data_IF_090388196480
#
_entry.id   IF_090388196480
#
_cell.length_a   1.000
_cell.length_b   1.000
_cell.length_c   1.000
_cell.angle_alpha   90.00
_cell.angle_beta   90.00
_cell.angle_gamma   90.00
#
_symmetry.space_group_name_H-M   'P 1'
#
loop_
_entity.id
_entity.type
_entity.pdbx_description
1 polymer ?
#
# COMPACT_ATOMS: atom_id res chain seq x y z
N UNK A 1 1.29 27.85 14.73
CA UNK A 1 1.06 26.08 14.87
C UNK A 1 0.27 26.60 13.47
N UNK A 2 0.49 26.02 12.46
CA UNK A 2 -0.33 25.62 11.04
C UNK A 2 -0.57 24.20 11.36
N UNK A 3 -1.30 23.62 10.27
CA UNK A 3 -2.35 22.34 10.63
C UNK A 3 -0.67 21.90 10.33
N UNK A 4 0.15 21.77 9.21
CA UNK A 4 1.36 21.43 8.39
C UNK A 4 1.86 21.14 10.56
N UNK A 5 2.38 22.04 11.32
CA UNK A 5 2.93 21.96 11.97
C UNK A 5 2.45 20.63 13.38
N UNK A 6 0.82 20.52 13.60
CA UNK A 6 0.59 19.52 14.10
C UNK A 6 0.58 18.42 13.66
N UNK A 7 0.44 18.21 12.17
CA UNK A 7 0.79 16.75 11.69
C UNK A 7 2.07 16.50 11.73
N UNK A 8 2.99 17.63 11.36
CA UNK A 8 4.65 16.91 11.83
C UNK A 8 4.70 16.64 13.21
N UNK A 9 4.01 17.53 14.17
CA UNK A 9 4.43 17.19 15.77
C UNK A 9 3.73 15.80 16.67
N UNK A 10 2.65 15.17 15.75
CA UNK A 10 1.82 14.44 15.65
C UNK A 10 3.02 12.94 15.56
N UNK A 11 3.38 13.40 14.06
CA UNK A 11 3.81 12.39 13.54
C UNK A 11 5.09 11.97 14.39
N UNK A 12 6.33 12.67 14.59
CA UNK A 12 7.24 12.63 15.08
C UNK A 12 7.07 11.87 17.02
N UNK A 13 5.78 12.02 17.23
CA UNK A 13 5.23 10.46 18.22
C UNK A 13 4.66 9.50 17.98
N UNK A 14 4.80 9.23 16.70
CA UNK A 14 4.04 8.05 16.28
C UNK A 14 5.45 7.45 15.84
N UNK A 15 6.90 7.66 15.45
CA UNK A 15 7.67 7.36 14.93
C UNK A 15 8.86 6.95 15.75
N UNK A 16 8.61 7.21 16.97
CA UNK A 16 9.52 7.07 18.22
C UNK A 16 10.30 5.74 18.74
N UNK A 17 9.77 4.77 18.15
CA UNK A 17 10.35 3.69 19.21
C UNK A 17 10.32 2.10 18.32
N UNK A 18 10.68 2.81 16.81
CA UNK A 18 10.97 1.17 15.94
C UNK A 18 12.11 0.51 15.37
N UNK A 19 12.84 -0.28 15.45
CA UNK A 19 14.48 -0.75 15.13
C UNK A 19 14.12 -0.33 13.38
N UNK A 20 15.53 0.05 12.82
CA UNK A 20 15.96 0.77 11.62
C UNK A 20 15.23 -0.12 10.77
N UNK A 21 15.38 0.69 9.39
CA UNK A 21 15.14 -0.34 8.06
C UNK A 21 16.26 -0.32 7.34
N UNK A 22 15.96 -1.64 6.65
CA UNK A 22 17.17 -1.64 5.85
C UNK A 22 17.66 -0.45 4.85
N UNK A 23 18.78 -0.04 4.85
CA UNK A 23 18.67 1.55 4.12
C UNK A 23 18.69 1.26 2.80
N UNK A 24 18.68 0.29 1.64
CA UNK A 24 18.41 -0.20 0.34
C UNK A 24 17.35 0.56 -0.10
N UNK A 25 16.09 0.68 0.73
CA UNK A 25 14.63 0.63 0.73
C UNK A 25 13.89 1.79 0.70
N UNK A 26 15.39 2.80 1.64
CA UNK A 26 14.60 4.44 1.74
C UNK A 26 15.26 5.51 0.60
N UNK A 27 14.39 6.31 0.52
CA UNK A 27 14.78 7.42 -0.26
C UNK A 27 14.51 7.43 -2.05
N UNK A 28 14.67 8.79 -2.09
CA UNK A 28 13.82 9.14 -3.55
C UNK A 28 14.35 7.98 -4.85
N UNK A 29 15.28 7.20 -4.97
CA UNK A 29 15.27 6.83 -5.94
C UNK A 29 14.91 5.66 -5.92
N UNK A 30 14.37 4.85 -4.57
CA UNK A 30 13.50 3.72 -4.05
C UNK A 30 12.13 3.71 -4.56
N UNK A 31 11.43 4.96 -4.61
CA UNK A 31 10.22 5.56 -4.66
C UNK A 31 10.07 5.63 -6.53
N UNK A 32 11.12 5.52 -7.46
CA UNK A 32 11.28 6.20 -8.82
C UNK A 32 11.21 4.71 -9.48
N UNK A 33 11.73 4.01 -8.77
CA UNK A 33 11.86 2.63 -9.41
C UNK A 33 10.76 2.13 -9.08
N UNK A 34 9.93 2.26 -7.84
CA UNK A 34 8.96 1.84 -7.50
C UNK A 34 7.64 1.51 -8.56
N UNK A 35 7.29 3.10 -9.18
CA UNK A 35 6.11 3.63 -9.97
C UNK A 35 6.18 2.75 -11.39
N UNK A 36 8.02 2.62 -11.81
CA UNK A 36 8.29 2.23 -13.59
C UNK A 36 7.57 0.42 -13.03
N UNK A 37 8.44 -0.11 -11.85
CA UNK A 37 7.75 -1.73 -11.77
C UNK A 37 6.67 -1.82 -11.62
N UNK A 38 5.73 -1.03 -11.32
CA UNK A 38 3.64 -1.45 -10.73
C UNK A 38 3.64 -0.65 -11.96
N UNK A 39 3.89 0.18 -13.01
CA UNK A 39 3.11 0.58 -14.31
C UNK A 39 3.58 -1.27 -14.97
N UNK A 40 4.68 -1.21 -15.09
CA UNK A 40 4.86 -2.28 -16.03
C UNK A 40 4.69 -3.58 -15.90
N UNK A 41 4.48 -4.09 -14.44
CA UNK A 41 3.34 -4.73 -13.38
C UNK A 41 1.68 -5.40 -14.45
N UNK A 42 1.01 -3.97 -14.28
CA UNK A 42 -0.22 -3.67 -14.50
C UNK A 42 -0.08 -4.18 -16.13
N UNK A 43 0.75 -3.54 -16.66
CA UNK A 43 1.10 -3.54 -17.82
C UNK A 43 0.67 -4.55 -18.59
N UNK A 44 1.61 -6.16 -17.51
CA UNK A 44 1.82 -7.41 -17.83
C UNK A 44 1.11 -8.27 -17.56
N UNK A 45 -0.25 -7.50 -17.01
CA UNK A 45 -1.40 -8.54 -16.92
C UNK A 45 -2.50 -7.62 -17.52
N UNK A 46 -2.27 -6.94 -18.89
CA UNK A 46 -3.37 -6.89 -19.44
C UNK A 46 -3.83 -5.46 -19.45
N UNK A 47 -3.45 -4.47 -18.41
CA UNK A 47 -4.05 -3.30 -18.34
C UNK A 47 -3.05 -2.13 -19.13
N UNK A 48 -3.71 -2.36 -20.83
CA UNK A 48 -3.30 -1.52 -21.01
C UNK A 48 -2.73 -0.02 -21.32
N UNK A 49 -3.72 0.62 -20.31
CA UNK A 49 -3.44 2.12 -19.95
C UNK A 49 -2.72 2.37 -18.86
N UNK A 50 -2.25 1.36 -18.14
CA UNK A 50 -1.63 1.17 -16.70
C UNK A 50 -0.69 2.12 -16.53
N UNK A 51 -0.29 2.88 -17.56
CA UNK A 51 0.81 4.24 -17.37
C UNK A 51 -0.15 5.67 -17.08
N UNK A 52 -1.54 5.35 -17.35
CA UNK A 52 -2.19 6.62 -17.05
C UNK A 52 -3.40 6.19 -15.73
N UNK A 53 -3.29 5.34 -15.51
CA UNK A 53 -4.14 4.46 -14.45
C UNK A 53 -3.41 4.39 -13.12
N UNK A 54 -1.93 3.88 -13.15
CA UNK A 54 -1.54 4.03 -12.01
C UNK A 54 -1.01 5.18 -11.50
N UNK A 55 -1.62 5.46 -10.62
CA UNK A 55 -1.43 6.76 -9.57
C UNK A 55 -0.84 6.26 -7.89
N UNK A 56 0.06 6.55 -7.28
CA UNK A 56 0.12 6.37 -6.04
C UNK A 56 -0.41 7.61 -5.07
N UNK A 57 -1.39 7.44 -4.26
CA UNK A 57 -1.58 8.45 -3.33
C UNK A 57 -0.87 9.45 -2.61
N UNK A 58 -0.52 10.36 -2.49
CA UNK A 58 -0.01 11.35 -1.66
C UNK A 58 0.49 10.83 -0.57
N UNK A 59 -0.43 10.64 0.40
CA UNK A 59 0.00 10.20 1.54
C UNK A 59 0.71 8.94 1.84
N UNK A 60 0.43 7.71 0.92
CA UNK A 60 0.95 6.62 0.44
C UNK A 60 2.76 6.91 0.65
N UNK A 61 2.84 8.17 -0.64
CA UNK A 61 3.96 8.59 -1.21
C UNK A 61 4.71 9.31 0.08
N UNK A 62 4.24 10.16 0.96
CA UNK A 62 4.73 10.79 2.00
C UNK A 62 5.60 9.49 2.87
N UNK A 63 4.70 8.61 3.30
CA UNK A 63 4.68 7.43 3.89
C UNK A 63 6.07 6.69 3.24
N UNK A 64 5.94 6.03 2.31
CA UNK A 64 7.47 5.61 1.57
C UNK A 64 8.71 6.76 1.36
N UNK A 65 8.32 7.65 1.58
CA UNK A 65 9.53 8.57 1.55
C UNK A 65 9.93 8.84 3.11
N UNK A 66 9.32 8.47 4.03
CA UNK A 66 10.03 8.52 5.03
C UNK A 66 10.22 7.16 6.08
N UNK A 67 11.26 7.10 6.29
CA UNK A 67 12.31 6.29 6.98
C UNK A 67 11.90 4.15 5.85
N UNK A 68 11.83 4.88 4.88
CA UNK A 68 12.15 4.06 3.62
C UNK A 68 10.35 3.01 3.70
N UNK A 69 9.21 3.19 4.55
CA UNK A 69 8.34 3.10 4.20
C UNK A 69 7.94 1.67 4.66
N UNK A 70 8.79 1.77 6.00
CA UNK A 70 8.89 0.06 6.49
C UNK A 70 7.75 0.37 8.29
N UNK A 71 6.94 -0.22 8.38
CA UNK A 71 6.68 -0.17 10.27
C UNK A 71 5.71 -1.43 10.32
N UNK A 72 6.52 -1.54 11.72
CA UNK A 72 6.00 -3.04 11.96
C UNK A 72 5.53 -3.03 14.06
N UNK A 73 4.77 -3.47 14.20
CA UNK A 73 3.83 -3.20 15.59
C UNK A 73 3.09 -4.94 15.65
N UNK A 74 4.05 -5.24 16.90
CA UNK A 74 4.14 -6.76 17.43
C UNK A 74 4.57 -7.37 17.20
N UNK A 75 4.83 -9.07 17.06
CA UNK A 75 5.34 -10.01 17.20
C UNK A 75 5.29 -11.01 16.10
N UNK A 76 5.55 -12.05 15.47
CA UNK A 76 5.37 -13.22 14.24
C UNK A 76 4.02 -12.33 13.63
N UNK A 77 2.65 -12.14 14.39
CA UNK A 77 1.58 -11.95 13.97
C UNK A 77 1.17 -10.46 13.49
N UNK A 78 2.28 -9.59 14.48
CA UNK A 78 1.83 -8.25 14.01
C UNK A 78 1.68 -7.27 13.10
N UNK A 79 1.33 -6.08 12.65
CA UNK A 79 0.99 -5.39 11.82
C UNK A 79 2.24 -5.37 10.98
N UNK A 80 2.50 -5.45 9.78
CA UNK A 80 3.30 -5.12 8.97
C UNK A 80 3.02 -4.16 7.68
N UNK A 81 3.62 -2.74 7.84
CA UNK A 81 3.25 -1.81 6.66
C UNK A 81 5.05 -2.08 5.85
N UNK A 82 4.33 -1.84 3.91
CA UNK A 82 5.43 -2.42 3.77
C UNK A 82 6.35 -1.31 2.70
N UNK A 83 8.05 -1.17 3.14
CA UNK A 83 8.45 -0.45 2.34
C UNK A 83 8.68 -0.94 0.63
N UNK A 84 9.20 0.73 -0.13
CA UNK A 84 9.10 0.63 -1.60
C UNK A 84 9.25 -0.34 -2.48
N UNK A 85 10.40 -1.70 -1.71
CA UNK A 85 10.83 -3.05 -2.82
C UNK A 85 9.83 -3.93 -2.77
N UNK A 86 9.29 -4.05 -1.27
CA UNK A 86 8.41 -5.04 -1.02
C UNK A 86 7.03 -4.83 -1.11
N UNK A 87 6.21 -3.60 -1.41
CA UNK A 87 5.05 -3.13 -1.75
C UNK A 87 5.11 -3.66 -3.37
N UNK A 88 6.39 -3.35 -4.42
CA UNK A 88 6.38 -3.77 -5.47
C UNK A 88 6.42 -5.67 -5.75
N UNK A 89 7.19 -6.31 -4.89
CA UNK A 89 7.37 -7.97 -5.04
C UNK A 89 6.03 -8.21 -4.21
N UNK A 90 5.21 -7.86 -3.47
CA UNK A 90 4.15 -8.36 -2.65
C UNK A 90 2.91 -8.14 -3.59
N UNK A 91 2.96 -6.76 -4.01
CA UNK A 91 1.45 -6.42 -5.07
C UNK A 91 1.81 -7.31 -6.48
N UNK A 92 3.22 -7.58 -6.78
CA UNK A 92 3.29 -8.83 -8.04
C UNK A 92 2.90 -10.35 -7.82
N UNK A 93 3.25 -10.73 -6.52
CA UNK A 93 2.65 -11.78 -6.18
C UNK A 93 1.07 -12.14 -5.87
N UNK A 94 0.70 -11.45 -5.15
CA UNK A 94 -0.99 -11.52 -5.21
C UNK A 94 -1.47 -11.27 -6.44
N UNK A 95 -1.28 -9.98 -6.91
CA UNK A 95 -1.83 -9.89 -8.29
C UNK A 95 -1.86 -10.94 -9.40
N UNK A 96 -0.58 -11.88 -9.14
CA UNK A 96 0.06 -12.59 -9.88
C UNK A 96 -0.92 -13.86 -9.67
N UNK A 97 -1.46 -14.33 -8.47
CA UNK A 97 -2.28 -15.40 -7.82
C UNK A 97 -3.33 -15.33 -8.43
N UNK A 98 -4.31 -13.74 -8.34
CA UNK A 98 -5.75 -13.60 -8.82
C UNK A 98 -5.39 -12.94 -9.96
N UNK A 99 -4.58 -13.14 -10.95
CA UNK A 99 -4.93 -12.60 -12.53
C UNK A 99 -5.94 -12.95 -13.42
N UNK A 100 -5.95 -14.32 -13.15
CA UNK A 100 -6.93 -15.25 -14.01
C UNK A 100 -8.26 -14.99 -13.70
N UNK A 101 -8.56 -14.40 -12.39
CA UNK A 101 -10.18 -14.13 -12.27
C UNK A 101 -10.13 -12.12 -12.22
N UNK A 102 -9.28 -11.50 -12.21
CA UNK A 102 -9.53 -10.30 -12.71
C UNK A 102 -10.29 -9.61 -12.99
N UNK A 103 -11.53 -9.13 -12.96
CA UNK A 103 -12.32 -8.02 -13.86
C UNK A 103 -11.73 -7.08 -14.22
N UNK A 104 -12.44 -7.07 -15.64
CA UNK A 104 -12.12 -5.94 -16.53
C UNK A 104 -12.20 -4.37 -15.61
N UNK A 105 -13.05 -4.26 -15.48
CA UNK A 105 -13.83 -3.29 -13.92
C UNK A 105 -13.66 -2.94 -13.41
N UNK A 106 -12.01 -4.04 -13.00
CA UNK A 106 -11.39 -3.87 -11.15
C UNK A 106 -10.59 -2.82 -11.15
N UNK A 107 -10.07 -2.15 -10.22
CA UNK A 107 -9.19 -1.34 -9.94
C UNK A 107 -8.30 -1.76 -10.08
N UNK A 108 -7.11 -0.87 -10.58
CA UNK A 108 -5.88 -1.62 -9.42
C UNK A 108 -5.60 -1.32 -8.28
N UNK A 109 -4.83 -2.65 -7.60
CA UNK A 109 -4.81 -2.63 -6.17
C UNK A 109 -3.19 -2.83 -5.80
N UNK A 110 -2.25 -2.04 -4.83
CA UNK A 110 -1.26 -2.35 -4.37
C UNK A 110 -1.33 -2.88 -3.06
N UNK A 111 -0.22 -4.14 -2.93
CA UNK A 111 -0.31 -4.39 -1.71
C UNK A 111 0.62 -3.88 -0.39
N UNK A 112 0.64 -3.24 0.65
CA UNK A 112 0.75 -2.06 0.87
C UNK A 112 1.14 -2.74 2.83
N UNK A 113 0.36 -3.83 3.05
CA UNK A 113 0.64 -4.34 4.17
C UNK A 113 -0.03 -5.64 4.53
N UNK A 114 0.71 -6.37 5.78
CA UNK A 114 0.32 -7.41 6.27
C UNK A 114 -0.28 -7.44 8.00
N UNK A 115 -1.45 -8.48 8.57
CA UNK A 115 -1.23 -8.45 10.05
C UNK A 115 -2.12 -9.75 10.29
N UNK A 116 -1.82 -10.37 11.43
CA UNK A 116 -2.07 -11.25 11.77
C UNK A 116 -1.80 -12.40 10.92
N UNK A 117 -2.67 -13.83 11.16
CA UNK A 117 -2.45 -15.07 9.96
C UNK A 117 -3.31 -14.43 8.61
N UNK A 118 -2.84 -14.34 7.67
CA UNK A 118 -3.22 -14.56 6.26
C UNK A 118 -4.03 -12.69 6.00
N UNK A 119 -4.01 -11.47 6.79
CA UNK A 119 -4.32 -10.74 6.23
C UNK A 119 -3.28 -10.38 5.50
N UNK A 120 -3.93 -9.95 4.41
CA UNK A 120 -3.68 -8.49 3.69
C UNK A 120 -3.93 -6.89 3.15
N UNK A 121 -3.26 -6.19 3.37
CA UNK A 121 -3.88 -4.49 3.19
C UNK A 121 -3.19 -4.47 1.96
N UNK A 122 -4.03 -3.82 0.99
CA UNK A 122 -4.45 -3.47 -0.11
C UNK A 122 -5.08 -2.20 -0.19
N UNK A 123 -4.53 -1.20 -1.18
CA UNK A 123 -4.77 0.29 -1.05
C UNK A 123 -5.07 0.59 -2.91
N UNK A 124 -6.33 0.76 -3.11
CA UNK A 124 -6.33 1.35 -4.99
C UNK A 124 -5.72 2.26 -5.10
N UNK A 125 -4.49 2.03 -6.29
CA UNK A 125 -3.82 3.21 -6.94
C UNK A 125 -4.40 3.54 -8.37
N UNK A 126 -5.68 3.30 -8.74
CA UNK A 126 -6.44 3.07 -10.04
C UNK A 126 -6.88 4.76 -9.69
N UNK A 127 -6.36 5.67 -10.68
CA UNK A 127 -6.81 6.92 -10.86
C UNK A 127 -8.33 7.03 -11.31
N UNK A 128 -8.66 6.31 -12.14
CA UNK A 128 -10.10 6.30 -12.50
C UNK A 128 -11.08 5.53 -12.13
N UNK A 129 -10.90 4.56 -11.17
CA UNK A 129 -11.48 4.13 -10.26
C UNK A 129 -12.03 4.79 -8.79
N UNK A 130 -13.39 4.70 -8.31
CA UNK A 130 -13.87 5.59 -7.88
C UNK A 130 -13.86 5.39 -6.53
N UNK A 131 -12.92 4.01 -5.92
CA UNK A 131 -12.13 3.53 -5.11
C UNK A 131 -10.97 4.21 -4.68
N UNK A 132 -9.94 5.00 -5.79
CA UNK A 132 -8.66 5.63 -5.59
C UNK A 132 -8.41 6.00 -3.87
N UNK A 133 -7.50 5.03 -3.51
CA UNK A 133 -6.72 5.86 -1.89
C UNK A 133 -7.15 4.96 -0.82
N UNK A 134 -8.57 4.60 -1.14
CA UNK A 134 -9.16 3.23 -0.37
C UNK A 134 -8.41 1.78 0.07
N UNK A 135 -8.46 1.93 1.41
CA UNK A 135 -7.22 0.59 2.05
C UNK A 135 -8.96 0.06 2.20
N UNK A 136 -8.50 -1.26 1.86
CA UNK A 136 -9.35 -2.89 1.96
C UNK A 136 -7.97 -3.48 2.60
N UNK A 137 -8.96 -4.39 3.94
CA UNK A 137 -8.50 -5.96 4.41
C UNK A 137 -8.91 -6.87 3.48
N UNK A 138 -7.97 -7.85 3.10
CA UNK A 138 -8.31 -8.97 2.81
C UNK A 138 -8.06 -10.54 3.69
N UNK A 139 -8.46 -11.35 3.77
CA UNK A 139 -8.41 -12.46 4.41
C UNK A 139 -8.02 -13.40 3.32
N UNK A 140 -6.85 -14.07 3.26
CA UNK A 140 -6.93 -15.31 1.84
C UNK A 140 -7.38 -14.57 1.18
N UNK A 141 -7.76 -13.23 0.63
CA UNK A 141 -8.57 -12.90 -0.27
C UNK A 141 -7.68 -11.36 -1.17
N UNK A 142 -8.10 -11.05 -2.23
CA UNK A 142 -7.75 -9.75 -3.16
C UNK A 142 -8.64 -9.15 -3.51
N UNK A 143 -9.17 -8.02 -3.84
CA UNK A 143 -10.39 -7.38 -4.38
C UNK A 143 -10.55 -7.42 -5.68
N UNK A 144 -9.81 -8.41 -6.63
CA UNK A 144 -10.30 -8.96 -7.85
C UNK A 144 -10.98 -10.39 -7.91
N UNK A 145 -11.00 -10.35 -6.38
CA UNK A 145 -12.25 -11.72 -6.04
C UNK A 145 -13.22 -11.48 -5.52
N UNK A 146 -14.53 -12.11 -6.43
CA UNK A 146 -15.81 -11.88 -5.55
C UNK A 146 -16.38 -12.59 -4.74
N UNK A 147 -15.11 -12.93 -3.97
CA UNK A 147 -16.02 -13.61 -2.68
C UNK A 147 -16.14 -13.11 -1.19
N UNK A 148 -16.18 -12.02 -1.42
CA UNK A 148 -16.75 -10.94 -0.15
C UNK A 148 -15.69 -11.24 0.65
N UNK A 149 -14.67 -11.50 1.09
CA UNK A 149 -13.44 -11.12 1.96
C UNK A 149 -13.08 -10.11 1.79
N UNK A 150 -12.90 -9.02 1.36
CA UNK A 150 -12.39 -8.04 1.17
C UNK A 150 -13.31 -6.79 2.20
N UNK A 151 -13.04 -6.18 3.11
CA UNK A 151 -13.49 -5.19 3.56
C UNK A 151 -12.68 -4.19 3.91
N UNK A 152 -13.57 -3.12 3.60
CA UNK A 152 -12.74 -1.53 3.99
C UNK A 152 -12.75 -1.41 4.74
N UNK A 153 -11.54 -0.75 4.87
CA UNK A 153 -11.12 -0.61 6.19
C UNK A 153 -10.89 1.16 6.29
N UNK A 154 -10.45 1.70 5.62
CA UNK A 154 -10.18 3.15 5.29
C UNK A 154 -10.31 3.77 3.99
N UNK A 155 -10.74 5.06 3.96
CA UNK A 155 -10.80 5.65 3.07
C UNK A 155 -9.75 6.38 2.08
N UNK A 156 -8.36 6.39 2.75
CA UNK A 156 -7.67 6.70 2.78
C UNK A 156 -6.07 6.22 3.38
N UNK A 157 -4.88 6.52 3.29
CA UNK A 157 -3.47 5.65 3.83
C UNK A 157 -3.30 6.47 4.91
N UNK A 158 -3.61 8.02 5.28
CA UNK A 158 -3.40 8.34 6.18
C UNK A 158 -4.42 8.01 7.62
N UNK A 159 -5.71 7.71 6.93
CA UNK A 159 -6.86 7.15 7.77
C UNK A 159 -6.55 5.89 8.26
N UNK A 160 -5.74 4.99 8.18
CA UNK A 160 -5.38 3.71 8.36
C UNK A 160 -4.33 4.09 9.47
N UNK A 161 -3.60 4.87 9.03
CA UNK A 161 -2.34 5.20 10.11
C UNK A 161 -3.26 5.74 11.06
N UNK A 162 -4.10 6.42 11.00
CA UNK A 162 -5.23 7.09 12.32
C UNK A 162 -5.90 5.69 13.12
N UNK A 163 -6.40 5.14 12.06
CA UNK A 163 -7.25 3.68 12.67
C UNK A 163 -6.19 2.82 14.12
N UNK A 164 -4.91 2.68 13.34
CA UNK A 164 -4.17 1.95 13.95
C UNK A 164 -3.12 2.72 15.42
N UNK A 165 -3.73 3.91 15.95
CA UNK A 165 -3.46 4.59 17.03
C UNK A 165 -1.75 5.21 16.50
N UNK A 166 -1.62 5.77 15.25
CA UNK A 166 -0.54 6.57 14.89
C UNK A 166 -0.86 7.73 13.64
#
# INVERSE_FOLDING_TARGET
MTDDDRLETAWEAIVGDFPLVDPQDSGPAALAGLYERLVGLFAGLGVEDAATRVRMPADLLRFLALAGGTRRRGDEYGLYLFGPATVASQTAQDSGLFAEHRPVESGLWLTIGSYGDKHVITLCCDADDARFGVVVDGHDDHPWNDGGGNVPWADSFTGLLTDLGA
#
